data_IF_555240916080
#
_entry.id   IF_555240916080
#
_cell.length_a   1.000
_cell.length_b   1.000
_cell.length_c   1.000
_cell.angle_alpha   90.00
_cell.angle_beta   90.00
_cell.angle_gamma   90.00
#
_symmetry.space_group_name_H-M   'P 1'
#
loop_
_entity.id
_entity.type
_entity.pdbx_description
1 polymer ?
#
# COMPACT_ATOMS: atom_id res chain seq x y z
N UNK A 1 -3.17 6.34 17.21
CA UNK A 1 -4.26 5.55 16.97
C UNK A 1 -4.71 4.75 16.16
N UNK A 2 -4.56 3.79 16.38
CA UNK A 2 -4.77 2.37 14.67
C UNK A 2 -6.94 2.56 14.52
N UNK A 3 -6.74 3.07 13.66
CA UNK A 3 -8.61 3.39 12.94
C UNK A 3 -9.48 1.81 12.71
N UNK A 4 -8.79 0.85 12.25
CA UNK A 4 -9.44 -0.30 11.30
C UNK A 4 -8.20 -0.66 11.33
N UNK A 5 -7.74 -2.39 11.57
CA UNK A 5 -7.47 -3.25 10.98
C UNK A 5 -8.05 -4.48 10.28
N UNK A 6 -7.61 -4.83 9.23
CA UNK A 6 -7.66 -5.96 8.88
C UNK A 6 -6.46 -7.63 8.40
N UNK A 7 -6.65 -8.20 8.71
CA UNK A 7 -4.73 -9.29 9.24
C UNK A 7 -5.36 -10.41 7.89
N UNK A 8 -6.18 -10.96 8.02
CA UNK A 8 -6.19 -12.47 7.33
C UNK A 8 -7.47 -11.83 5.96
N UNK A 9 -7.66 -11.12 5.05
CA UNK A 9 -8.00 -10.24 4.04
C UNK A 9 -8.63 -11.17 2.85
N UNK A 10 -9.83 -11.49 2.66
CA UNK A 10 -10.26 -12.07 1.35
C UNK A 10 -10.69 -10.95 0.70
N UNK A 11 -10.62 -11.31 -0.65
CA UNK A 11 -10.83 -10.43 -1.34
C UNK A 11 -11.73 -9.20 -1.84
N UNK A 12 -12.58 -9.71 -1.24
CA UNK A 12 -14.05 -8.94 -1.33
C UNK A 12 -13.76 -7.64 0.07
N UNK A 13 -13.46 -8.65 1.45
CA UNK A 13 -12.79 -7.75 2.29
C UNK A 13 -11.75 -6.65 2.17
N UNK A 14 -10.26 -6.61 1.37
CA UNK A 14 -9.40 -5.85 1.14
C UNK A 14 -9.99 -4.73 0.21
N UNK A 15 -10.98 -5.08 -0.48
CA UNK A 15 -11.95 -4.27 -1.14
C UNK A 15 -12.70 -3.24 -0.76
N UNK A 16 -13.18 -3.89 -0.09
CA UNK A 16 -14.11 -2.92 1.22
C UNK A 16 -13.33 -2.21 1.57
N UNK A 17 -12.60 -2.47 2.27
CA UNK A 17 -11.69 -1.84 3.77
C UNK A 17 -10.93 -0.73 2.66
N UNK A 18 -9.86 -0.89 1.34
CA UNK A 18 -9.03 -0.20 1.11
C UNK A 18 -10.11 1.14 0.42
N UNK A 19 -11.34 0.72 -0.09
CA UNK A 19 -11.81 1.82 -0.74
C UNK A 19 -12.92 2.78 0.07
N UNK A 20 -13.22 1.88 1.18
CA UNK A 20 -14.20 2.98 2.35
C UNK A 20 -12.69 4.00 3.03
N UNK A 21 -11.82 3.51 2.99
CA UNK A 21 -10.25 4.80 4.29
C UNK A 21 -10.05 5.21 2.95
N UNK A 22 -9.63 4.93 1.36
CA UNK A 22 -8.80 5.67 0.19
C UNK A 22 -9.94 6.74 -0.14
N UNK A 23 -11.51 6.45 0.10
CA UNK A 23 -12.43 7.45 -0.05
C UNK A 23 -12.35 8.38 0.35
N UNK A 24 -12.57 8.37 2.19
CA UNK A 24 -11.85 9.37 3.51
C UNK A 24 -10.88 10.11 3.82
N UNK A 25 -10.08 9.70 3.16
CA UNK A 25 -8.47 10.49 2.85
C UNK A 25 -8.64 10.78 4.16
N UNK A 26 -9.01 10.01 5.13
CA UNK A 26 -8.96 10.27 7.02
C UNK A 26 -8.06 10.25 7.69
N UNK A 27 -6.82 9.25 7.03
CA UNK A 27 -5.72 8.77 8.10
C UNK A 27 -4.82 8.11 6.70
N UNK A 28 -3.89 7.66 7.30
CA UNK A 28 -2.68 6.97 6.47
C UNK A 28 -3.29 5.31 6.13
N UNK A 29 -2.96 4.69 5.29
CA UNK A 29 -2.92 3.36 5.01
C UNK A 29 -2.24 2.55 4.92
N UNK A 30 -2.36 1.38 5.65
CA UNK A 30 -0.72 0.76 5.20
C UNK A 30 -1.40 -0.93 4.99
N UNK A 31 -0.11 -1.52 4.03
CA UNK A 31 -1.06 -2.35 3.52
C UNK A 31 0.87 -3.13 3.37
N UNK A 32 0.78 -4.33 4.32
CA UNK A 32 1.84 -5.01 4.09
C UNK A 32 1.78 -6.57 4.15
N UNK A 33 3.03 -7.28 3.45
CA UNK A 33 2.48 -8.10 2.14
C UNK A 33 3.11 -8.44 0.82
N UNK A 34 3.21 -9.23 0.21
CA UNK A 34 4.04 -10.15 -0.78
C UNK A 34 3.47 -9.30 -1.65
N UNK A 35 3.99 -8.07 -2.68
CA UNK A 35 3.51 -7.63 -3.50
C UNK A 35 4.56 -7.29 -4.79
N UNK A 36 4.14 -7.01 -5.68
CA UNK A 36 4.81 -7.12 -7.62
C UNK A 36 4.56 -5.65 -7.61
N UNK A 37 5.72 -4.74 -8.24
CA UNK A 37 5.48 -3.86 -8.43
C UNK A 37 5.91 -3.35 -9.82
N UNK A 38 4.52 -2.85 -11.01
CA UNK A 38 5.09 -2.21 -12.09
C UNK A 38 4.88 -0.62 -12.05
N UNK A 39 6.21 0.46 -12.20
CA UNK A 39 6.02 1.84 -12.32
C UNK A 39 6.37 1.97 -14.13
N UNK A 40 5.11 3.08 -14.01
CA UNK A 40 5.02 3.55 -15.40
C UNK A 40 4.90 4.96 -15.44
N UNK A 41 5.73 6.14 -15.75
CA UNK A 41 5.58 7.26 -15.46
C UNK A 41 6.80 8.30 -16.05
N UNK A 42 7.99 9.15 -15.71
CA UNK A 42 9.03 9.52 -16.04
C UNK A 42 9.57 8.82 -16.72
N UNK A 43 9.79 7.70 -15.81
CA UNK A 43 10.67 6.37 -16.40
C UNK A 43 9.74 5.08 -15.97
N UNK A 44 10.15 3.51 -16.79
CA UNK A 44 9.58 2.23 -16.81
C UNK A 44 10.67 1.75 -16.00
N UNK A 45 10.15 1.08 -14.75
CA UNK A 45 10.62 -0.07 -14.00
C UNK A 45 9.97 -0.98 -13.15
N UNK A 46 9.85 -2.62 -13.02
CA UNK A 46 9.76 -3.61 -12.20
C UNK A 46 10.21 -3.66 -10.75
N UNK A 47 9.63 -4.14 -9.94
CA UNK A 47 10.03 -5.17 -8.87
C UNK A 47 9.55 -6.38 -8.75
N UNK A 48 10.09 -7.30 -8.80
CA UNK A 48 9.30 -8.77 -8.67
C UNK A 48 8.70 -8.80 -7.64
N UNK A 49 8.12 -10.03 -7.22
CA UNK A 49 7.23 -10.71 -5.98
C UNK A 49 8.19 -10.25 -4.39
N UNK A 50 7.69 -9.66 -3.92
CA UNK A 50 8.80 -9.76 -2.85
C UNK A 50 7.51 -8.69 -1.53
N UNK A 51 8.58 -9.24 0.03
CA UNK A 51 7.96 -8.27 1.17
C UNK A 51 7.86 -6.91 0.73
N UNK A 52 6.95 -6.23 1.02
CA UNK A 52 6.59 -4.93 1.02
C UNK A 52 5.60 -4.31 2.14
N UNK A 53 6.14 -2.83 2.50
CA UNK A 53 5.38 -1.68 3.03
C UNK A 53 4.63 -0.81 2.00
N UNK A 54 3.12 -0.61 1.78
CA UNK A 54 2.69 0.33 1.32
C UNK A 54 2.50 1.05 1.95
N UNK A 55 2.52 2.50 1.50
CA UNK A 55 1.78 3.50 2.47
C UNK A 55 1.47 4.46 1.56
N UNK A 56 -0.10 4.94 1.87
CA UNK A 56 -0.87 5.85 1.63
C UNK A 56 -1.14 6.80 2.41
N UNK A 57 -0.45 7.84 1.94
CA UNK A 57 -0.47 8.88 3.06
C UNK A 57 -2.10 9.93 2.72
N UNK A 58 -2.45 10.73 3.37
CA UNK A 58 -3.51 11.79 3.08
C UNK A 58 -3.73 12.47 2.22
N UNK A 59 -2.29 12.79 1.91
CA UNK A 59 -2.14 13.96 0.41
C UNK A 59 -2.25 13.39 -0.63
N UNK A 60 -2.16 12.07 -0.97
CA UNK A 60 -2.18 11.65 -2.27
C UNK A 60 -0.85 10.54 -2.40
N UNK A 61 0.36 10.66 -1.68
CA UNK A 61 1.51 10.17 -1.75
C UNK A 61 1.32 8.93 -1.58
N UNK A 62 2.23 8.34 -2.44
CA UNK A 62 2.02 6.66 -2.08
C UNK A 62 4.08 5.93 -2.39
N UNK A 63 4.17 5.85 -0.81
CA UNK A 63 5.50 5.06 -1.17
C UNK A 63 5.51 3.37 -0.78
N UNK A 64 6.25 2.85 -1.09
CA UNK A 64 6.33 1.71 -1.30
C UNK A 64 7.33 1.21 -0.97
N UNK A 65 7.95 0.32 0.51
CA UNK A 65 9.29 0.03 0.84
C UNK A 65 9.36 -1.80 0.78
N UNK A 66 10.88 -1.81 0.20
CA UNK A 66 11.18 -3.03 0.95
C UNK A 66 11.78 -3.12 1.88
N UNK A 67 12.18 -4.57 2.67
CA UNK A 67 12.40 -4.88 4.22
C UNK A 67 13.44 -4.30 4.43
N UNK A 68 14.49 -3.97 3.49
CA UNK A 68 15.78 -3.46 3.60
C UNK A 68 16.40 -2.27 2.61
N UNK A 69 16.58 -1.11 3.10
CA UNK A 69 17.30 0.22 2.23
C UNK A 69 16.38 1.15 3.15
N UNK A 70 16.58 2.41 2.85
CA UNK A 70 15.90 3.75 3.25
C UNK A 70 15.20 4.17 2.41
N UNK A 71 15.09 4.19 0.85
CA UNK A 71 14.30 4.63 0.57
C UNK A 71 13.15 3.55 0.10
N UNK A 72 11.99 3.91 -0.60
CA UNK A 72 10.49 3.53 -1.32
C UNK A 72 11.12 3.75 -3.01
#
# INVERSE_FOLDING_TARGET
MIRARLLTPDPGGLTTHLTTHTRTRDGLIQIAGLAEVTYQGRATSTAEIGASLVLLKRGGSLQIHAPIGLKP
#
